data_IF_278390816363
#
_entry.id   IF_278390816363
#
_cell.length_a   1.000
_cell.length_b   1.000
_cell.length_c   1.000
_cell.angle_alpha   90.00
_cell.angle_beta   90.00
_cell.angle_gamma   90.00
#
_symmetry.space_group_name_H-M   'P 1'
#
loop_
_entity.id
_entity.type
_entity.pdbx_description
1 polymer ?
#
# COMPACT_ATOMS: atom_id res chain seq x y z
N UNK A 1 -0.84 37.06 29.42
CA UNK A 1 -0.13 36.27 27.87
C UNK A 1 -1.06 35.24 27.95
N UNK A 2 -1.66 35.62 26.23
CA UNK A 2 -3.22 34.19 26.22
C UNK A 2 -2.17 33.19 25.07
N UNK A 3 -2.58 32.03 26.05
CA UNK A 3 -2.06 31.05 25.15
C UNK A 3 -3.07 30.64 24.15
N UNK A 4 -3.04 30.85 23.24
CA UNK A 4 -3.93 30.65 22.22
C UNK A 4 -3.88 29.22 21.93
N UNK A 5 -4.42 28.37 22.41
CA UNK A 5 -4.60 27.09 21.57
C UNK A 5 -4.84 27.24 20.47
N UNK A 6 -3.73 26.66 19.66
CA UNK A 6 -4.27 26.36 17.99
C UNK A 6 -5.29 25.39 18.28
N UNK A 7 -6.23 25.08 18.12
CA UNK A 7 -6.88 24.20 17.92
C UNK A 7 -6.10 23.19 16.20
N UNK A 8 -4.99 22.49 16.13
CA UNK A 8 -4.30 22.10 15.21
C UNK A 8 -5.90 21.20 14.32
N UNK A 9 -6.37 22.20 13.07
CA UNK A 9 -6.99 21.34 12.52
C UNK A 9 -6.77 19.84 11.95
N UNK A 10 -7.24 18.59 12.23
CA UNK A 10 -6.95 17.50 11.69
C UNK A 10 -6.76 16.92 10.64
N UNK A 11 -5.31 16.92 10.26
CA UNK A 11 -4.86 16.58 9.02
C UNK A 11 -6.13 15.24 8.53
N UNK A 12 -5.80 15.32 7.24
CA UNK A 12 -6.60 14.91 6.27
C UNK A 12 -5.86 13.67 6.02
N UNK A 13 -5.94 12.49 6.31
CA UNK A 13 -4.79 11.13 6.23
C UNK A 13 -4.48 10.95 4.68
N UNK A 14 -5.42 11.45 3.91
CA UNK A 14 -5.32 10.80 2.70
C UNK A 14 -4.56 12.11 1.40
N UNK A 15 -4.64 13.55 2.32
CA UNK A 15 -4.51 14.68 1.58
C UNK A 15 -2.98 15.30 2.72
N UNK A 16 -2.58 14.24 3.53
CA UNK A 16 -1.04 14.88 3.99
C UNK A 16 -0.41 15.99 3.64
N UNK A 17 0.48 15.94 2.45
CA UNK A 17 1.32 16.03 2.28
C UNK A 17 1.13 17.59 1.68
N UNK A 18 -0.53 17.81 1.83
CA UNK A 18 -0.74 19.48 1.60
C UNK A 18 -1.02 20.21 2.76
N UNK A 19 -0.74 19.84 3.99
CA UNK A 19 -0.83 20.07 4.86
C UNK A 19 0.90 20.75 5.34
N UNK A 20 1.44 20.23 4.39
CA UNK A 20 3.09 20.82 4.63
C UNK A 20 3.59 22.03 3.90
N UNK A 21 3.88 23.01 4.44
CA UNK A 21 4.55 24.38 3.35
C UNK A 21 6.06 23.90 3.39
N UNK A 22 6.20 23.84 1.74
CA UNK A 22 7.43 23.56 1.23
C UNK A 22 8.14 24.77 0.96
N UNK A 23 8.58 25.25 1.89
CA UNK A 23 9.30 26.85 1.88
C UNK A 23 11.19 26.66 1.19
N UNK A 24 11.56 25.79 0.87
CA UNK A 24 13.18 25.33 0.43
C UNK A 24 13.50 23.93 0.55
N UNK A 25 14.93 23.78 0.43
CA UNK A 25 15.38 22.22 0.90
C UNK A 25 15.78 21.44 2.37
N UNK A 26 15.10 22.27 2.89
CA UNK A 26 14.83 22.12 4.52
C UNK A 26 13.63 22.19 4.67
N UNK A 27 13.14 20.86 5.51
CA UNK A 27 11.54 20.59 6.02
C UNK A 27 11.57 21.54 7.60
N UNK A 28 11.10 22.84 7.41
CA UNK A 28 10.38 23.49 8.56
C UNK A 28 9.64 22.76 9.66
N UNK A 29 8.87 22.03 9.46
CA UNK A 29 8.43 20.90 10.58
C UNK A 29 8.32 19.52 10.70
N UNK A 30 8.04 19.00 11.40
CA UNK A 30 8.29 17.28 11.69
C UNK A 30 7.65 16.56 10.72
N UNK A 31 7.57 15.46 10.02
CA UNK A 31 6.83 15.05 9.25
C UNK A 31 5.45 14.25 10.11
N UNK A 32 4.41 14.60 8.78
CA UNK A 32 3.23 13.86 9.30
C UNK A 32 2.68 12.66 8.95
N UNK A 33 3.23 11.95 7.73
CA UNK A 33 3.41 10.53 7.73
C UNK A 33 4.42 9.67 7.53
N UNK A 34 4.28 8.57 8.40
CA UNK A 34 5.43 7.77 8.44
C UNK A 34 5.33 6.61 7.93
N UNK A 35 6.08 6.06 7.41
CA UNK A 35 6.55 4.45 6.49
C UNK A 35 7.48 3.84 7.53
N UNK A 36 6.62 2.95 8.09
CA UNK A 36 7.55 2.00 9.11
C UNK A 36 7.68 0.24 8.70
N UNK A 37 8.67 0.05 8.95
CA UNK A 37 9.07 -1.35 8.12
C UNK A 37 9.11 -2.23 9.47
N UNK A 38 8.22 -3.26 10.25
CA UNK A 38 8.00 -3.59 11.26
C UNK A 38 8.81 -4.99 11.00
N UNK A 39 8.81 -5.40 9.94
CA UNK A 39 9.77 -6.81 9.59
C UNK A 39 10.17 -6.59 8.21
N UNK A 40 11.21 -7.09 8.29
CA UNK A 40 11.91 -7.31 6.80
C UNK A 40 11.78 -9.05 6.55
N UNK A 41 11.24 -9.59 7.16
CA UNK A 41 10.60 -10.99 6.93
C UNK A 41 9.96 -11.15 6.53
N UNK A 42 9.32 -12.21 5.31
CA UNK A 42 8.36 -12.38 4.48
C UNK A 42 8.71 -14.22 4.20
N UNK A 43 7.24 -14.53 3.72
CA UNK A 43 6.95 -15.69 3.79
C UNK A 43 7.14 -16.59 2.09
N UNK A 44 6.90 -15.22 1.23
CA UNK A 44 6.73 -15.35 -0.11
C UNK A 44 8.33 -14.93 -0.84
N UNK A 45 8.08 -15.29 -1.79
CA UNK A 45 9.70 -15.56 -2.66
C UNK A 45 8.99 -14.68 -3.79
N UNK A 46 8.91 -13.67 -4.45
CA UNK A 46 7.73 -12.63 -5.56
C UNK A 46 9.06 -12.09 -6.00
N UNK A 47 8.72 -12.07 -7.61
CA UNK A 47 9.72 -11.91 -8.45
C UNK A 47 9.85 -10.41 -8.72
N UNK A 48 9.51 -9.70 -8.12
CA UNK A 48 9.34 -8.12 -8.09
C UNK A 48 10.06 -7.54 -6.78
N UNK A 49 10.23 -8.43 -5.98
CA UNK A 49 11.03 -8.34 -4.50
C UNK A 49 12.51 -8.39 -4.63
N UNK A 50 12.93 -6.89 -3.87
CA UNK A 50 14.47 -7.10 -4.07
C UNK A 50 14.85 -8.45 -3.01
N UNK A 51 14.26 -8.63 -1.69
CA UNK A 51 14.41 -9.38 -0.57
C UNK A 51 14.78 -10.98 -1.34
N UNK A 52 13.85 -11.04 -2.62
CA UNK A 52 14.54 -12.64 -3.17
C UNK A 52 15.67 -12.99 -3.87
N UNK A 53 16.00 -12.03 -4.21
CA UNK A 53 17.58 -11.76 -4.73
C UNK A 53 18.75 -11.67 -4.01
N UNK A 54 18.22 -10.26 -3.39
CA UNK A 54 19.64 -9.56 -2.97
C UNK A 54 19.76 -9.87 -0.80
N UNK A 55 21.34 -10.10 -0.89
CA UNK A 55 21.66 -10.24 0.48
C UNK A 55 21.05 -8.71 0.95
N UNK A 56 20.19 -8.53 1.75
CA UNK A 56 19.81 -7.25 2.39
C UNK A 56 20.30 -7.91 4.01
N UNK A 57 19.61 -6.85 4.62
CA UNK A 57 20.18 -7.01 6.45
C UNK A 57 19.30 -8.31 6.61
N UNK A 58 20.35 -8.90 7.90
CA UNK A 58 19.62 -10.03 8.96
C UNK A 58 18.26 -9.82 8.94
N UNK A 59 17.56 -10.99 8.39
CA UNK A 59 16.10 -11.06 8.88
C UNK A 59 15.96 -10.92 10.51
N UNK A 60 14.65 -8.94 10.72
CA UNK A 60 14.90 -8.95 11.87
C UNK A 60 13.02 -8.64 12.01
N UNK A 61 12.63 -8.09 13.25
CA UNK A 61 11.48 -7.73 13.68
C UNK A 61 11.75 -6.05 14.31
N UNK A 62 11.07 -5.01 13.78
CA UNK A 62 11.63 -4.15 15.01
C UNK A 62 11.02 -4.20 16.28
N UNK A 63 11.41 -3.87 17.54
CA UNK A 63 11.34 -3.98 18.48
C UNK A 63 10.40 -2.92 18.67
N UNK A 64 9.75 -3.05 20.14
CA UNK A 64 8.79 -2.22 20.58
C UNK A 64 8.97 -1.04 21.15
N UNK A 65 10.56 -1.23 21.75
CA UNK A 65 11.46 0.48 22.48
C UNK A 65 11.60 0.98 21.03
N UNK A 66 11.87 0.52 20.24
CA UNK A 66 12.30 1.35 18.68
C UNK A 66 11.21 1.69 18.22
N UNK A 67 10.38 1.13 17.71
CA UNK A 67 8.73 1.49 17.62
C UNK A 67 8.05 2.91 18.36
N UNK A 68 8.53 2.76 19.20
CA UNK A 68 7.72 3.94 20.30
C UNK A 68 8.70 4.85 20.14
N UNK A 69 9.66 4.66 20.40
CA UNK A 69 11.03 5.79 20.32
C UNK A 69 10.55 6.59 19.17
N UNK A 70 10.53 5.59 18.10
CA UNK A 70 10.25 6.93 16.25
C UNK A 70 8.85 7.29 16.18
N UNK A 71 7.74 6.59 16.76
CA UNK A 71 6.43 7.52 16.83
C UNK A 71 6.40 8.67 18.02
N UNK A 72 7.07 8.81 19.00
CA UNK A 72 6.79 9.70 19.64
C UNK A 72 8.21 11.49 19.52
N UNK A 73 8.60 10.39 18.66
CA UNK A 73 9.29 12.03 18.31
C UNK A 73 8.14 12.48 17.22
N UNK A 74 7.31 12.19 16.56
CA UNK A 74 6.61 12.47 15.69
C UNK A 74 4.93 13.13 16.38
N UNK A 75 4.44 14.23 16.68
CA UNK A 75 3.78 14.53 17.61
C UNK A 75 2.36 14.90 16.67
N UNK A 76 2.59 14.61 15.78
CA UNK A 76 1.30 15.37 14.92
C UNK A 76 1.13 13.96 13.54
N UNK A 77 1.22 12.91 14.25
CA UNK A 77 1.10 12.18 12.99
C UNK A 77 -0.28 12.31 12.41
N UNK A 78 -0.49 12.17 11.24
CA UNK A 78 -2.17 11.84 10.26
C UNK A 78 -1.95 10.60 10.13
N UNK A 79 -0.98 10.20 9.19
CA UNK A 79 -1.02 8.84 8.86
C UNK A 79 0.49 7.98 9.08
N UNK A 80 0.29 6.53 9.13
CA UNK A 80 1.12 5.38 9.02
C UNK A 80 0.86 4.37 8.35
N UNK A 81 2.01 4.17 7.23
CA UNK A 81 2.21 2.54 6.69
C UNK A 81 3.48 1.92 7.06
N UNK A 82 2.22 0.45 7.59
CA UNK A 82 3.36 -0.30 8.10
C UNK A 82 3.73 -1.23 7.21
N UNK A 83 4.60 -0.36 6.49
CA UNK A 83 4.97 -1.56 5.25
C UNK A 83 6.51 -1.17 4.76
N UNK A 84 6.82 -2.40 4.55
CA UNK A 84 8.31 -2.44 4.07
C UNK A 84 8.58 -3.70 2.88
N UNK A 85 9.67 -4.34 3.10
CA UNK A 85 9.87 -5.26 1.78
C UNK A 85 9.01 -6.79 3.13
N UNK A 86 9.11 -6.84 4.07
CA UNK A 86 8.71 -7.45 4.70
C UNK A 86 7.17 -8.13 4.85
N UNK A 87 6.26 -9.28 5.65
CA UNK A 87 5.03 -9.01 5.64
C UNK A 87 4.81 -8.91 7.22
N UNK A 88 3.74 -7.67 6.89
CA UNK A 88 3.73 -7.20 8.49
C UNK A 88 2.70 -8.22 9.51
N UNK A 89 1.89 -9.55 8.86
CA UNK A 89 1.15 -9.94 9.40
C UNK A 89 2.47 -10.94 10.06
N UNK A 90 3.21 -11.38 9.91
CA UNK A 90 4.30 -12.07 10.38
C UNK A 90 4.67 -11.58 12.18
N UNK A 91 4.54 -10.13 12.17
CA UNK A 91 4.98 -9.45 13.39
C UNK A 91 3.77 -10.01 14.67
N UNK A 92 4.01 -10.19 15.94
CA UNK A 92 3.46 -10.50 16.74
C UNK A 92 2.66 -9.63 17.06
N UNK A 93 3.32 -8.30 17.76
CA UNK A 93 2.70 -7.33 17.94
C UNK A 93 2.49 -6.78 17.09
N UNK A 94 2.03 -6.68 15.95
CA UNK A 94 1.10 -5.80 14.87
C UNK A 94 -0.26 -5.32 15.62
N UNK A 95 -1.29 -6.29 15.88
CA UNK A 95 -2.17 -5.25 16.51
C UNK A 95 -1.97 -4.26 17.79
N UNK A 96 -0.91 -4.46 18.36
CA UNK A 96 -0.43 -3.36 19.68
C UNK A 96 0.31 -2.18 18.87
N UNK A 97 0.65 -2.58 18.00
CA UNK A 97 1.09 -1.50 17.48
C UNK A 97 0.44 -0.40 16.51
N UNK A 98 -0.59 -1.21 16.18
CA UNK A 98 -1.47 -0.01 15.21
C UNK A 98 -2.65 0.74 16.20
N UNK A 99 -2.89 -0.76 17.25
CA UNK A 99 -3.33 0.79 18.83
C UNK A 99 -2.78 1.96 19.20
N UNK A 100 -1.28 1.34 19.26
CA UNK A 100 -0.64 2.42 19.94
C UNK A 100 -0.65 3.89 18.83
N UNK A 101 -0.77 3.60 17.64
CA UNK A 101 -0.72 4.41 16.56
C UNK A 101 -2.15 5.70 16.33
N UNK A 102 -3.18 4.25 16.70
CA UNK A 102 -4.99 4.85 16.95
C UNK A 102 -5.09 5.58 17.97
N UNK A 103 -4.50 5.29 19.09
CA UNK A 103 -4.74 6.26 20.42
C UNK A 103 -3.64 7.66 20.35
N UNK A 104 -2.82 7.66 19.65
CA UNK A 104 -2.25 9.58 18.75
C UNK A 104 -3.33 9.68 17.83
N UNK A 105 -4.55 9.53 17.50
CA UNK A 105 -5.08 9.98 16.31
C UNK A 105 -4.34 9.62 14.84
N UNK A 106 -3.75 8.65 14.39
CA UNK A 106 -3.08 8.55 12.92
C UNK A 106 -4.67 7.62 12.46
N UNK A 107 -4.22 7.51 10.99
CA UNK A 107 -5.19 6.64 10.04
C UNK A 107 -3.82 5.89 9.84
N UNK A 108 -4.02 4.60 9.75
CA UNK A 108 -3.50 3.08 10.28
C UNK A 108 -3.41 2.37 9.13
N UNK A 109 -2.99 2.08 8.43
CA UNK A 109 -2.65 1.13 7.42
C UNK A 109 -1.65 0.30 6.69
N UNK A 110 -1.77 -1.23 6.22
CA UNK A 110 -0.51 -1.73 5.52
C UNK A 110 -1.17 -2.29 4.69
N UNK A 111 -0.10 -3.08 3.97
CA UNK A 111 -0.13 -3.76 2.39
C UNK A 111 0.33 -5.16 3.02
N UNK A 112 -0.32 -6.21 3.03
CA UNK A 112 -0.42 -7.44 2.97
C UNK A 112 0.04 -8.49 1.79
N UNK A 113 0.70 -9.75 1.82
CA UNK A 113 0.10 -10.70 0.87
C UNK A 113 -1.09 -11.62 1.19
N UNK A 114 -1.96 -11.36 2.42
CA UNK A 114 -3.06 -12.58 2.43
C UNK A 114 -3.10 -13.67 3.01
N UNK A 115 -1.54 -14.24 3.43
CA UNK A 115 -1.49 -15.67 3.58
C UNK A 115 -1.88 -16.15 4.37
N UNK A 116 -1.67 -15.32 5.83
CA UNK A 116 -1.93 -15.03 7.52
C UNK A 116 -3.53 -14.00 7.78
N UNK A 117 -4.24 -14.20 6.29
CA UNK A 117 -5.67 -13.20 7.37
C UNK A 117 -6.19 -14.36 7.18
N UNK A 118 -6.23 -14.91 8.27
CA UNK A 118 -7.31 -15.75 9.06
C UNK A 118 -8.69 -15.15 9.67
N UNK A 119 -9.94 -15.97 10.29
CA UNK A 119 -10.69 -15.08 10.84
C UNK A 119 -10.19 -14.53 12.56
N UNK A 120 -9.16 -15.13 12.73
CA UNK A 120 -8.82 -14.84 14.04
C UNK A 120 -8.03 -13.42 13.53
N UNK A 121 -7.28 -13.74 13.00
CA UNK A 121 -5.99 -12.61 12.89
C UNK A 121 -7.07 -11.32 12.42
N UNK A 122 -7.62 -11.76 11.31
CA UNK A 122 -8.40 -10.39 10.65
C UNK A 122 -9.44 -9.56 12.28
N UNK A 123 -9.96 -10.46 13.27
CA UNK A 123 -10.53 -9.68 14.13
C UNK A 123 -9.83 -9.10 14.75
N UNK A 124 -8.88 -9.62 15.11
CA UNK A 124 -7.52 -8.94 16.09
C UNK A 124 -6.90 -7.36 15.11
N UNK A 125 -7.14 -7.73 13.96
CA UNK A 125 -7.36 -6.40 13.22
C UNK A 125 -8.46 -5.17 13.30
N UNK A 126 -9.56 -5.49 13.18
CA UNK A 126 -10.61 -4.81 13.50
C UNK A 126 -10.89 -4.47 14.82
N UNK A 127 -10.21 -5.01 15.85
CA UNK A 127 -10.44 -4.81 17.23
C UNK A 127 -8.94 -4.13 17.38
N UNK A 128 -7.99 -4.38 17.10
CA UNK A 128 -7.47 -3.06 16.89
C UNK A 128 -7.46 -2.01 16.68
N UNK A 129 -8.45 -1.37 15.90
CA UNK A 129 -8.25 0.28 14.96
C UNK A 129 -8.38 0.20 13.67
N UNK A 130 -7.32 -0.73 12.71
CA UNK A 130 -7.08 -0.67 11.41
C UNK A 130 -7.78 -0.01 10.71
N UNK A 131 -7.38 0.93 10.48
CA UNK A 131 -8.27 2.04 9.23
C UNK A 131 -8.11 1.24 7.51
N UNK A 132 -7.30 0.40 6.99
CA UNK A 132 -7.12 0.11 5.64
C UNK A 132 -5.74 -1.00 5.49
N UNK A 133 -6.99 -2.30 5.12
CA UNK A 133 -5.98 -3.19 4.80
C UNK A 133 -5.74 -3.70 3.00
N UNK A 134 -4.40 -3.43 2.71
CA UNK A 134 -4.27 -3.70 1.29
C UNK A 134 -3.95 -5.25 1.10
N UNK A 135 -4.24 -6.14 0.10
CA UNK A 135 -3.99 -7.18 -0.31
C UNK A 135 -3.72 -7.47 -1.28
N UNK A 136 -1.79 -7.89 -1.80
CA UNK A 136 -1.48 -7.70 -2.52
C UNK A 136 -1.44 -9.55 -3.32
N UNK A 137 -2.06 -9.18 -4.18
CA UNK A 137 -2.43 -10.92 -5.09
C UNK A 137 -1.80 -10.70 -6.17
N UNK A 138 -1.78 -9.37 -7.61
CA UNK A 138 -0.84 -9.74 -8.43
C UNK A 138 -1.23 -10.74 -10.00
N UNK A 139 -2.07 -11.42 -9.79
CA UNK A 139 -2.66 -12.48 -10.52
C UNK A 139 -4.16 -12.62 -10.17
N UNK A 140 -5.05 -13.22 -11.39
CA UNK A 140 -6.38 -13.33 -11.44
C UNK A 140 -6.41 -15.05 -11.33
N UNK A 141 -5.54 -15.68 -11.39
CA UNK A 141 -5.45 -16.93 -11.05
C UNK A 141 -4.08 -17.59 -10.57
N UNK A 142 -4.21 -19.14 -10.43
CA UNK A 142 -2.79 -19.37 -9.53
C UNK A 142 -1.61 -19.91 -9.81
N UNK A 143 -1.83 -19.81 -11.49
CA UNK A 143 -0.36 -19.90 -12.09
C UNK A 143 0.34 -19.34 -12.34
N UNK A 144 -0.47 -17.84 -12.63
CA UNK A 144 0.25 -16.74 -13.10
C UNK A 144 0.35 -16.16 -11.73
N UNK A 145 -0.29 -16.44 -10.14
CA UNK A 145 0.13 -16.06 -9.47
C UNK A 145 1.38 -16.46 -8.40
N UNK A 146 1.67 -17.90 -8.93
CA UNK A 146 2.59 -18.96 -8.90
C UNK A 146 3.86 -18.53 -9.26
N UNK A 147 3.69 -17.84 -10.21
CA UNK A 147 5.02 -17.36 -11.31
C UNK A 147 5.33 -16.15 -10.51
N UNK A 148 4.46 -15.17 -10.47
CA UNK A 148 4.87 -13.32 -10.07
C UNK A 148 5.24 -14.03 -8.48
N UNK A 149 4.70 -14.24 -7.58
CA UNK A 149 5.05 -14.33 -6.15
C UNK A 149 5.51 -15.51 -5.63
N UNK A 150 5.96 -16.60 -6.27
CA UNK A 150 7.28 -17.34 -6.00
C UNK A 150 6.17 -18.43 -5.13
N UNK A 151 5.44 -18.76 -4.75
CA UNK A 151 4.42 -19.92 -4.05
C UNK A 151 3.11 -19.95 -4.65
N UNK A 152 2.66 -21.21 -4.23
CA UNK A 152 1.10 -21.76 -4.47
C UNK A 152 0.03 -20.97 -3.61
N UNK A 153 -0.16 -19.84 -3.00
CA UNK A 153 -1.09 -19.78 -2.32
C UNK A 153 -2.10 -18.80 -2.59
N UNK A 154 -2.88 -18.86 -4.16
CA UNK A 154 -3.79 -17.99 -4.27
C UNK A 154 -5.11 -18.66 -3.85
N UNK A 155 -5.19 -20.11 -3.71
CA UNK A 155 -6.79 -20.30 -3.53
C UNK A 155 -6.83 -20.50 -1.81
N UNK A 156 -5.66 -20.32 -0.97
CA UNK A 156 -5.71 -19.58 0.30
C UNK A 156 -6.19 -18.43 0.82
N UNK A 157 -5.71 -17.48 -0.26
CA UNK A 157 -5.56 -15.68 0.03
C UNK A 157 -7.20 -15.48 0.17
N UNK A 158 -8.06 -16.12 -1.50
CA UNK A 158 -8.98 -15.61 -1.92
C UNK A 158 -9.92 -16.11 -0.63
N UNK A 159 -9.62 -17.64 -0.08
CA UNK A 159 -10.38 -18.13 1.25
C UNK A 159 -10.36 -17.32 2.10
N UNK A 160 -9.12 -16.79 2.74
CA UNK A 160 -8.98 -16.22 3.97
C UNK A 160 -9.79 -14.40 3.63
N UNK A 161 -9.88 -13.82 2.53
CA UNK A 161 -10.12 -12.53 2.12
C UNK A 161 -11.73 -12.42 2.22
N UNK A 162 -12.18 -13.99 1.54
CA UNK A 162 -13.74 -13.83 1.99
C UNK A 162 -14.32 -14.07 3.12
N UNK A 163 -13.67 -15.35 4.12
CA UNK A 163 -13.89 -15.06 5.36
C UNK A 163 -13.88 -13.94 5.89
N UNK A 164 -13.02 -13.04 5.59
CA UNK A 164 -12.70 -11.44 6.00
C UNK A 164 -13.64 -10.80 5.61
N UNK A 165 -14.37 -10.48 4.73
CA UNK A 165 -15.53 -9.99 4.25
C UNK A 165 -16.64 -10.28 4.58
N UNK A 166 -16.58 -11.59 4.80
CA UNK A 166 -17.89 -12.19 5.78
C UNK A 166 -18.19 -11.77 6.79
N UNK A 167 -17.50 -12.01 7.55
CA UNK A 167 -17.27 -11.97 8.91
C UNK A 167 -17.43 -9.91 9.29
N UNK A 168 -16.53 -9.28 8.52
CA UNK A 168 -17.13 -7.75 8.41
C UNK A 168 -18.78 -7.70 7.83
N UNK A 169 -19.33 -8.29 6.83
CA UNK A 169 -20.55 -8.23 6.28
C UNK A 169 -21.73 -8.52 8.01
N UNK A 170 -21.12 -9.18 8.21
CA UNK A 170 -22.07 -10.54 9.39
C UNK A 170 -21.87 -9.08 10.30
N UNK A 171 -21.24 -8.66 11.57
CA UNK A 171 -20.94 -8.34 12.34
C UNK A 171 -21.19 -6.39 12.06
N UNK A 172 -21.64 -6.16 10.66
CA UNK A 172 -21.60 -4.80 10.52
C UNK A 172 -20.47 -3.83 10.36
N UNK A 173 -19.28 -4.24 10.49
CA UNK A 173 -17.72 -3.81 10.55
C UNK A 173 -17.96 -3.16 9.05
N UNK A 174 -17.39 -1.70 8.96
CA UNK A 174 -16.82 -0.65 7.96
C UNK A 174 -15.34 -0.76 7.77
N UNK A 175 -14.91 -1.37 9.09
CA UNK A 175 -13.41 -1.07 9.13
C UNK A 175 -12.90 -2.63 9.47
N UNK A 176 -10.83 -3.00 9.06
CA UNK A 176 -10.61 -2.14 7.81
C UNK A 176 -10.64 -1.60 6.55
N UNK A 177 -11.36 -0.67 5.93
CA UNK A 177 -11.38 -0.78 4.71
C UNK A 177 -10.57 -1.77 3.38
N UNK A 178 -11.05 -2.59 3.36
CA UNK A 178 -9.95 -3.53 2.51
C UNK A 178 -10.01 -3.56 1.00
N UNK A 179 -8.71 -3.10 0.34
CA UNK A 179 -8.78 -3.68 -1.44
C UNK A 179 -7.69 -4.60 -1.81
N UNK A 180 -8.29 -4.68 -3.21
CA UNK A 180 -6.62 -5.89 -3.81
C UNK A 180 -5.71 -4.81 -4.58
N UNK A 181 -4.65 -5.34 -4.44
CA UNK A 181 -4.02 -4.84 -5.81
C UNK A 181 -3.01 -5.32 -6.75
N UNK A 182 -2.55 -5.13 -7.61
CA UNK A 182 -1.94 -5.76 -8.23
C UNK A 182 -0.51 -4.53 -9.12
N UNK A 183 0.45 -5.54 -9.14
CA UNK A 183 1.62 -4.77 -9.78
C UNK A 183 1.56 -4.37 -11.08
N UNK A 184 0.95 -3.43 -11.75
CA UNK A 184 1.02 -3.21 -13.33
C UNK A 184 2.25 -3.67 -13.73
N UNK A 185 2.58 -5.02 -13.93
CA UNK A 185 3.70 -5.68 -15.06
C UNK A 185 2.47 -5.85 -16.19
N UNK A 186 3.24 -6.09 -17.81
CA UNK A 186 3.21 -5.72 -18.90
C UNK A 186 2.86 -7.19 -19.14
N UNK A 187 2.72 -7.89 -18.41
CA UNK A 187 2.56 -9.87 -18.78
C UNK A 187 1.75 -10.31 -17.91
N UNK A 188 0.47 -9.36 -16.99
CA UNK A 188 -0.04 -9.60 -16.22
C UNK A 188 -1.23 -8.59 -16.60
N UNK A 189 -1.10 -7.58 -17.50
CA UNK A 189 -1.83 -6.50 -17.31
C UNK A 189 -3.25 -7.17 -18.06
N UNK A 190 -3.22 -8.06 -19.20
CA UNK A 190 -4.59 -8.76 -19.72
C UNK A 190 -5.60 -9.38 -18.49
N UNK A 191 -4.80 -9.96 -17.35
CA UNK A 191 -5.34 -10.69 -16.56
C UNK A 191 -6.57 -9.19 -15.38
N UNK A 192 -6.34 -7.92 -15.84
CA UNK A 192 -7.08 -7.08 -14.99
C UNK A 192 -8.61 -6.89 -15.22
N UNK A 193 -9.14 -7.46 -16.10
CA UNK A 193 -10.82 -7.88 -16.04
C UNK A 193 -11.07 -8.78 -14.98
N UNK A 194 -10.23 -10.17 -15.25
CA UNK A 194 -10.21 -11.17 -14.61
C UNK A 194 -10.03 -10.73 -12.82
N UNK A 195 -9.09 -10.39 -12.65
CA UNK A 195 -8.81 -9.49 -11.18
C UNK A 195 -9.75 -8.93 -10.72
N UNK A 196 -10.60 -7.58 -11.53
CA UNK A 196 -11.57 -6.94 -10.77
C UNK A 196 -12.74 -8.32 -10.35
N UNK A 197 -13.20 -9.61 -11.24
CA UNK A 197 -14.45 -10.10 -11.11
C UNK A 197 -13.58 -11.04 -9.49
N UNK A 198 -12.63 -11.66 -9.46
CA UNK A 198 -11.66 -12.12 -8.63
C UNK A 198 -12.03 -11.01 -7.26
N UNK A 199 -11.83 -10.14 -6.95
CA UNK A 199 -12.14 -9.36 -5.89
C UNK A 199 -13.58 -8.86 -5.84
N UNK A 200 -14.30 -8.72 -6.94
CA UNK A 200 -15.65 -9.01 -6.49
C UNK A 200 -16.02 -10.11 -5.79
N UNK A 201 -16.38 -11.47 -6.43
CA UNK A 201 -16.44 -12.17 -5.81
C UNK A 201 -15.83 -12.78 -4.46
N UNK A 202 -14.94 -11.85 -4.20
CA UNK A 202 -14.22 -12.05 -2.37
C UNK A 202 -14.89 -11.19 -2.10
N UNK A 203 -15.84 -10.32 -1.88
CA UNK A 203 -16.30 -9.26 -1.41
C UNK A 203 -15.44 -8.20 -1.47
N UNK A 204 -14.82 -7.80 -1.98
CA UNK A 204 -13.72 -6.68 -1.96
C UNK A 204 -14.68 -5.71 -2.79
N UNK A 205 -14.31 -4.50 -2.26
CA UNK A 205 -15.34 -2.96 -3.32
C UNK A 205 -14.01 -2.34 -4.03
N UNK A 206 -12.64 -2.44 -3.60
CA UNK A 206 -11.68 -1.80 -3.95
C UNK A 206 -11.02 -2.60 -4.80
N UNK A 207 -9.83 -2.23 -6.15
CA UNK A 207 -9.39 -2.54 -6.73
C UNK A 207 -8.05 -1.67 -7.66
N UNK A 208 -6.58 -1.97 -6.86
CA UNK A 208 -6.00 -0.35 -7.29
C UNK A 208 -4.41 -1.34 -8.40
N UNK A 209 -4.74 -0.69 -9.21
CA UNK A 209 -3.17 -0.88 -10.07
C UNK A 209 -2.05 -0.57 -9.52
N UNK A 210 -1.13 -0.63 -9.27
CA UNK A 210 0.13 -0.07 -8.25
C UNK A 210 1.05 0.17 -9.95
N UNK A 211 1.88 1.14 -9.87
CA UNK A 211 3.06 1.15 -10.78
C UNK A 211 4.05 0.31 -10.20
N UNK A 212 4.46 -0.56 -11.16
CA UNK A 212 5.93 -1.28 -10.85
C UNK A 212 7.04 -0.10 -10.50
N UNK A 213 7.70 -0.21 -9.27
CA UNK A 213 8.89 0.43 -9.02
C UNK A 213 10.30 -0.11 -9.04
N UNK A 214 11.03 -0.04 -9.98
CA UNK A 214 12.25 -0.19 -10.38
C UNK A 214 13.27 0.60 -9.94
N UNK A 215 14.58 0.05 -10.25
CA UNK A 215 16.01 0.84 -10.50
C UNK A 215 16.45 0.75 -11.94
N UNK A 216 16.91 1.66 -12.37
CA UNK A 216 18.07 1.67 -13.14
C UNK A 216 19.47 1.17 -13.75
N UNK A 217 19.78 0.79 -12.39
CA UNK A 217 21.01 0.33 -12.08
C UNK A 217 20.65 -1.49 -11.67
N UNK A 218 21.68 -2.51 -12.29
CA UNK A 218 21.63 -3.97 -11.85
C UNK A 218 21.79 -4.12 -10.22
N UNK A 219 22.06 -3.23 -9.53
CA UNK A 219 22.72 -3.48 -8.38
C UNK A 219 21.36 -3.29 -7.10
N UNK A 220 20.27 -2.89 -7.89
CA UNK A 220 18.83 -3.30 -6.84
C UNK A 220 17.84 -3.92 -7.38
N UNK A 221 17.57 -5.57 -7.21
CA UNK A 221 16.33 -5.69 -7.47
C UNK A 221 16.21 -5.82 -8.78
N UNK A 222 15.22 -7.11 -9.22
CA UNK A 222 15.13 -8.01 -10.54
C UNK A 222 13.84 -7.23 -11.45
N UNK A 223 13.11 -6.13 -10.97
CA UNK A 223 12.22 -5.40 -11.79
C UNK A 223 12.77 -4.70 -12.73
N UNK A 224 12.50 -4.75 -13.73
CA UNK A 224 13.34 -4.29 -15.00
C UNK A 224 12.23 -3.01 -15.88
N UNK A 225 12.69 -1.58 -16.48
CA UNK A 225 11.93 -1.07 -16.97
C UNK A 225 11.22 -1.68 -17.98
N UNK A 226 11.73 -2.86 -19.00
CA UNK A 226 10.56 -3.33 -19.76
C UNK A 226 9.43 -4.12 -19.20
N UNK A 227 9.15 -4.57 -18.19
CA UNK A 227 8.45 -4.89 -17.44
C UNK A 227 7.12 -4.08 -16.97
N UNK A 228 7.36 -2.52 -17.06
CA UNK A 228 6.30 -1.65 -15.96
C UNK A 228 5.64 -1.32 -17.59
N UNK A 229 4.52 -1.31 -17.02
CA UNK A 229 3.32 -0.95 -17.96
C UNK A 229 3.01 0.70 -18.15
N UNK A 230 3.39 1.19 -16.93
CA UNK A 230 3.09 2.73 -17.59
C UNK A 230 4.37 3.51 -18.08
N UNK A 231 5.00 2.78 -18.45
CA UNK A 231 6.44 3.99 -18.90
C UNK A 231 5.98 4.11 -20.78
N UNK A 232 5.72 3.03 -20.92
CA UNK A 232 4.98 3.00 -22.79
C UNK A 232 4.39 2.15 -22.96
N UNK A 233 2.82 2.09 -22.67
CA UNK A 233 1.77 1.64 -22.26
C UNK A 233 1.19 1.32 -23.82
N UNK A 234 0.80 0.25 -24.57
CA UNK A 234 -0.09 -0.08 -25.99
C UNK A 234 -1.24 0.49 -25.89
N UNK A 235 -1.64 0.62 -27.01
CA UNK A 235 -3.23 0.46 -27.07
C UNK A 235 -4.18 -0.53 -26.56
N UNK A 236 -3.58 -2.07 -26.71
CA UNK A 236 -3.77 -3.06 -26.15
C UNK A 236 -4.16 -3.00 -24.63
N UNK A 237 -3.14 -2.88 -24.41
CA UNK A 237 -2.62 -2.44 -22.89
C UNK A 237 -3.58 -1.52 -21.72
N UNK A 238 -3.67 -0.74 -22.96
CA UNK A 238 -4.73 0.67 -22.32
C UNK A 238 -6.43 -0.20 -22.61
N UNK A 239 -6.38 -0.91 -23.34
CA UNK A 239 -7.82 -1.29 -23.49
C UNK A 239 -7.77 -2.37 -22.28
N UNK A 240 -7.20 -2.84 -21.99
CA UNK A 240 -7.14 -3.95 -20.70
C UNK A 240 -7.96 -3.07 -19.10
N UNK A 241 -7.31 -2.20 -19.21
CA UNK A 241 -7.49 -0.76 -18.30
C UNK A 241 -8.96 -0.30 -18.41
N UNK A 242 -9.13 0.05 -19.60
CA UNK A 242 -10.91 0.57 -19.69
C UNK A 242 -11.63 -0.57 -19.77
N UNK A 243 -11.55 -1.61 -20.00
CA UNK A 243 -12.35 -2.80 -19.44
C UNK A 243 -12.30 -3.14 -18.30
N UNK A 244 -11.22 -3.36 -17.80
CA UNK A 244 -11.38 -3.32 -15.94
C UNK A 244 -12.36 -2.30 -15.23
N UNK A 245 -12.04 -0.79 -15.98
CA UNK A 245 -12.75 0.11 -15.06
C UNK A 245 -14.06 -0.12 -15.64
N UNK A 246 -14.64 -0.23 -17.13
CA UNK A 246 -16.21 -0.39 -17.18
C UNK A 246 -16.72 -1.52 -16.13
N UNK A 247 -16.06 -2.57 -16.12
CA UNK A 247 -16.09 -3.83 -15.22
C UNK A 247 -16.24 -3.12 -13.61
N UNK A 248 -15.71 -2.50 -13.59
CA UNK A 248 -15.46 -2.01 -12.17
C UNK A 248 -16.79 -1.51 -11.70
N UNK A 249 -17.07 -0.46 -12.44
CA UNK A 249 -18.28 0.65 -12.83
C UNK A 249 -19.81 -0.53 -12.54
N UNK A 250 -20.05 -1.42 -13.55
CA UNK A 250 -20.80 -2.72 -13.29
C UNK A 250 -20.94 -2.80 -12.49
N UNK A 251 -19.87 -3.64 -11.69
CA UNK A 251 -19.79 -4.39 -10.17
C UNK A 251 -20.42 -3.59 -9.27
N UNK A 252 -20.11 -1.94 -9.29
CA UNK A 252 -20.63 -0.76 -8.38
C UNK A 252 -19.03 -1.07 -7.15
N UNK A 253 -18.04 -1.36 -8.02
CA UNK A 253 -16.75 -1.15 -7.79
C UNK A 253 -15.91 0.17 -7.67
N UNK A 254 -14.52 0.56 -7.03
CA UNK A 254 -13.44 1.21 -7.46
C UNK A 254 -12.64 0.64 -7.78
N UNK A 255 -12.49 1.02 -8.88
CA UNK A 255 -11.16 0.86 -9.80
C UNK A 255 -10.23 2.20 -9.65
N UNK A 256 -8.85 1.92 -9.11
CA UNK A 256 -7.97 3.23 -9.34
C UNK A 256 -6.79 2.49 -9.70
N UNK A 257 -5.80 3.55 -10.32
CA UNK A 257 -4.72 2.84 -11.20
C UNK A 257 -3.32 4.29 -10.51
N UNK A 258 -2.49 3.74 -10.51
CA UNK A 258 -1.28 4.89 -10.00
C UNK A 258 -0.33 5.05 -11.39
N UNK A 259 -0.58 6.24 -11.78
CA UNK A 259 0.48 6.92 -12.79
C UNK A 259 -0.64 6.60 -14.03
N UNK A 260 -1.88 5.96 -14.47
CA UNK A 260 -2.33 6.25 -15.57
C UNK A 260 -3.09 7.45 -15.60
N UNK A 261 -3.03 8.04 -16.82
CA UNK A 261 -3.09 9.16 -17.36
C UNK A 261 -4.76 9.38 -17.24
N UNK A 262 -5.40 9.44 -16.03
CA UNK A 262 -6.71 9.86 -16.00
C UNK A 262 -6.59 11.04 -15.08
N UNK A 263 -5.30 11.72 -14.68
CA UNK A 263 -4.84 13.27 -14.29
C UNK A 263 -4.02 13.44 -15.02
N UNK A 264 -4.08 14.43 -15.75
CA UNK A 264 -2.48 15.34 -16.64
C UNK A 264 -1.73 16.10 -15.74
N UNK A 265 -2.01 15.63 -14.28
CA UNK A 265 -0.88 16.41 -13.43
C UNK A 265 -0.22 15.95 -12.46
N UNK A 266 -0.10 14.24 -12.60
CA UNK A 266 0.24 13.45 -11.62
C UNK A 266 1.72 12.57 -12.68
N UNK A 267 1.70 12.82 -14.18
CA UNK A 267 3.26 13.00 -14.56
C UNK A 267 4.22 13.42 -13.75
N UNK A 268 5.08 12.89 -13.05
CA UNK A 268 6.33 14.20 -12.58
C UNK A 268 6.88 14.42 -14.29
N UNK A 269 6.53 15.48 -14.42
CA UNK A 269 7.36 16.24 -15.25
C UNK A 269 8.58 16.49 -14.82
N UNK A 270 9.78 15.98 -15.63
CA UNK A 270 10.78 16.80 -15.30
C UNK A 270 10.96 18.21 -15.84
N UNK A 271 10.73 18.99 -14.48
CA UNK A 271 10.47 20.31 -14.87
C UNK A 271 12.01 20.94 -14.96
N UNK A 272 12.37 21.75 -16.00
CA UNK A 272 13.61 22.46 -15.88
C UNK A 272 14.13 23.55 -14.65
N UNK A 273 12.73 23.31 -13.81
CA UNK A 273 12.76 23.99 -12.71
C UNK A 273 13.72 24.01 -12.02
N UNK A 274 14.62 25.16 -11.27
CA UNK A 274 15.86 25.08 -10.76
C UNK A 274 15.64 24.89 -9.34
N UNK A 275 14.02 25.12 -8.98
CA UNK A 275 13.83 24.07 -7.58
C UNK A 275 12.83 22.77 -7.53
N UNK A 276 13.84 21.85 -7.71
CA UNK A 276 13.07 20.55 -8.03
C UNK A 276 12.13 20.03 -6.72
N UNK A 277 12.25 20.63 -5.20
CA UNK A 277 11.54 20.61 -4.54
C UNK A 277 10.27 21.03 -4.50
N UNK A 278 9.86 22.18 -5.95
CA UNK A 278 8.52 22.50 -5.48
C UNK A 278 7.51 21.35 -6.24
N UNK A 279 8.23 19.95 -6.97
CA UNK A 279 7.52 19.27 -7.58
C UNK A 279 7.09 17.94 -6.60
N UNK A 280 7.34 17.47 -5.79
CA UNK A 280 6.83 16.88 -4.60
C UNK A 280 6.92 16.93 -3.09
N UNK A 281 5.71 17.43 -2.63
CA UNK A 281 5.85 17.82 -1.20
C UNK A 281 6.37 16.45 -0.49
N UNK A 282 6.14 15.38 -0.69
CA UNK A 282 6.48 14.03 -0.09
C UNK A 282 7.71 14.24 0.63
N UNK A 283 8.80 14.83 0.14
CA UNK A 283 9.59 14.95 1.34
C UNK A 283 10.05 15.23 2.66
N UNK A 284 9.08 16.31 2.14
CA UNK A 284 8.88 17.29 3.83
C UNK A 284 7.92 17.10 4.80
N UNK A 285 7.09 15.89 4.19
CA UNK A 285 5.56 15.68 4.87
C UNK A 285 5.84 13.99 5.12
N UNK A 286 6.78 13.15 5.02
CA UNK A 286 6.60 11.66 4.91
C UNK A 286 8.28 11.42 5.46
N UNK A 287 8.67 10.27 6.71
CA UNK A 287 9.62 9.94 7.36
C UNK A 287 9.18 8.50 6.76
#
# INVERSE_FOLDING_TARGET
MSTDTIQSARIDPRRYHESVQVDGPIASAPPVCLYLETTNRCNLLCTTCPRTYEELEPPADMSWELFTSIVDQVPNIARVVLHGIGEPMLVKDLPRQIRYLKDRGAYVLFNTNGTLLTARRGRELCESGLDELRVSLDAADAATYRQVRGKDFFARILRNVRAFTEMQAKEGLDKPRISMWLTGLRETVEQLPAFVRVAHESGVKEVYLQRLVFFENDAIGHARPDQALFERMSREEAAHLQTANELAESLGMKFFASGAASEPGMSLQRSDDSNPWSLCPRPWSLM
#
